data_IF_830538125051
#
_entry.id   IF_830538125051
#
_cell.length_a   1.000
_cell.length_b   1.000
_cell.length_c   1.000
_cell.angle_alpha   90.00
_cell.angle_beta   90.00
_cell.angle_gamma   90.00
#
_symmetry.space_group_name_H-M   'P 1'
#
loop_
_entity.id
_entity.type
_entity.pdbx_description
1 polymer ?
#
# COMPACT_ATOMS: atom_id res chain seq x y z
N UNK A 1 -19.78 2.39 11.91
CA UNK A 1 -18.87 2.12 13.51
C UNK A 1 -17.51 2.10 13.41
N UNK A 2 -16.54 2.84 13.85
CA UNK A 2 -15.33 2.87 14.23
C UNK A 2 -14.78 1.71 14.73
N UNK A 3 -14.32 0.59 14.79
CA UNK A 3 -14.05 -0.40 15.54
C UNK A 3 -13.12 0.49 16.30
N UNK A 4 -12.99 -0.33 17.65
CA UNK A 4 -12.21 0.25 18.89
C UNK A 4 -10.48 0.27 18.90
N UNK A 5 -9.89 1.58 19.13
CA UNK A 5 -8.29 1.94 18.52
C UNK A 5 -7.74 0.58 19.29
N UNK A 6 -7.05 -0.48 18.32
CA UNK A 6 -6.58 -1.62 18.87
C UNK A 6 -5.61 -2.20 17.12
N UNK A 7 -4.25 -1.52 17.10
CA UNK A 7 -3.33 -1.59 16.80
C UNK A 7 -2.95 -3.06 15.84
N UNK A 8 -3.32 -3.02 14.41
CA UNK A 8 -3.33 -4.63 14.15
C UNK A 8 -1.60 -4.98 14.07
N UNK A 9 -1.82 -6.20 14.60
CA UNK A 9 -0.22 -6.67 15.21
C UNK A 9 -0.56 -8.20 14.50
N UNK A 10 0.50 -8.95 13.61
CA UNK A 10 0.63 -9.96 13.31
C UNK A 10 2.08 -10.58 13.32
N UNK A 11 2.31 -11.95 13.83
CA UNK A 11 3.33 -12.53 14.17
C UNK A 11 3.52 -13.16 13.28
N UNK A 12 4.47 -13.42 12.96
CA UNK A 12 5.04 -14.73 11.53
C UNK A 12 6.21 -15.26 12.32
N UNK A 13 5.86 -16.26 12.87
CA UNK A 13 6.82 -17.27 14.02
C UNK A 13 7.96 -18.22 13.19
N UNK A 14 7.68 -18.21 11.68
CA UNK A 14 8.32 -18.71 10.95
C UNK A 14 9.57 -17.85 10.41
N UNK A 15 9.32 -16.91 10.34
CA UNK A 15 10.27 -15.62 10.14
C UNK A 15 10.60 -14.63 11.03
N UNK A 16 10.65 -15.20 12.38
CA UNK A 16 10.69 -13.74 13.45
C UNK A 16 10.76 -12.72 13.24
N UNK A 17 9.28 -12.35 12.28
CA UNK A 17 9.03 -11.05 12.27
C UNK A 17 7.73 -10.55 12.56
N UNK A 18 7.36 -9.30 13.29
CA UNK A 18 5.95 -8.75 14.28
C UNK A 18 5.86 -7.65 13.34
N UNK A 19 4.56 -7.80 12.88
CA UNK A 19 4.09 -6.78 11.54
C UNK A 19 3.27 -5.86 12.63
N UNK A 20 3.27 -4.75 12.69
CA UNK A 20 2.62 -3.72 13.20
C UNK A 20 2.18 -2.79 12.20
N UNK A 21 0.89 -2.70 12.06
CA UNK A 21 -0.08 -1.48 11.10
C UNK A 21 -0.75 -0.81 11.78
N UNK A 22 -0.08 0.73 11.60
CA UNK A 22 -0.49 2.04 12.44
C UNK A 22 -1.87 2.86 10.86
N UNK A 23 -3.09 3.13 11.76
CA UNK A 23 -3.78 4.13 10.91
C UNK A 23 -2.96 5.69 10.67
N UNK A 24 -3.25 6.36 10.57
CA UNK A 24 -3.04 8.01 10.16
C UNK A 24 -3.49 8.40 11.67
N UNK A 25 -4.48 8.20 12.70
CA UNK A 25 -4.67 8.56 13.92
C UNK A 25 -3.76 8.22 14.73
N UNK A 26 -3.49 6.68 14.82
CA UNK A 26 -2.25 6.12 15.51
C UNK A 26 -1.40 5.66 15.38
N UNK A 27 -0.61 6.66 13.94
CA UNK A 27 0.91 6.97 14.33
C UNK A 27 0.94 7.76 14.96
N UNK A 28 0.36 9.51 15.52
CA UNK A 28 1.06 10.37 16.16
C UNK A 28 0.01 10.32 17.76
N UNK A 29 -0.58 9.35 18.20
CA UNK A 29 -1.02 8.86 19.39
C UNK A 29 -0.19 8.45 20.67
N UNK A 30 0.01 9.16 21.33
CA UNK A 30 1.39 9.32 22.50
C UNK A 30 1.14 7.74 23.27
N UNK A 31 0.09 7.19 23.19
CA UNK A 31 -0.56 6.20 24.29
C UNK A 31 -0.08 4.55 23.56
N UNK A 32 -0.30 4.89 21.96
CA UNK A 32 0.01 3.59 20.88
C UNK A 32 1.85 3.57 20.88
N UNK A 33 2.20 4.88 20.98
CA UNK A 33 3.64 5.25 20.86
C UNK A 33 4.69 4.51 22.19
N UNK A 34 3.97 4.96 23.33
CA UNK A 34 4.29 4.05 24.54
C UNK A 34 4.08 2.50 24.32
N UNK A 35 3.10 2.26 23.94
CA UNK A 35 2.66 1.24 24.34
C UNK A 35 3.94 0.21 23.17
N UNK A 36 4.10 0.98 21.95
CA UNK A 36 5.07 0.00 21.09
C UNK A 36 6.62 0.19 21.65
N UNK A 37 6.63 1.12 22.70
CA UNK A 37 8.19 1.27 23.09
C UNK A 37 8.27 0.48 24.32
N UNK A 38 7.50 -0.10 25.05
CA UNK A 38 6.50 -1.13 25.78
C UNK A 38 7.34 -2.38 24.89
N UNK A 39 6.48 -2.97 23.72
CA UNK A 39 6.69 -3.96 23.18
C UNK A 39 7.90 -4.26 22.55
N UNK A 40 8.62 -3.47 22.04
CA UNK A 40 10.16 -3.45 21.17
C UNK A 40 11.16 -4.19 22.39
N UNK A 41 11.20 -4.94 23.62
CA UNK A 41 12.35 -5.16 24.52
C UNK A 41 11.71 -6.47 24.42
N UNK A 42 10.18 -6.67 24.52
CA UNK A 42 9.77 -7.94 24.55
C UNK A 42 9.99 -8.87 23.10
N UNK A 43 10.16 -8.69 22.19
CA UNK A 43 10.66 -9.23 20.97
C UNK A 43 12.14 -8.83 20.29
N UNK A 44 12.84 -8.04 20.72
CA UNK A 44 13.94 -7.86 20.08
C UNK A 44 14.96 -8.72 20.81
N UNK A 45 14.37 -8.88 22.52
CA UNK A 45 14.98 -10.00 23.24
C UNK A 45 14.85 -11.80 22.99
N UNK A 46 13.98 -11.57 22.06
CA UNK A 46 13.61 -12.96 21.31
C UNK A 46 14.16 -13.17 19.71
N UNK A 47 14.60 -12.39 19.22
CA UNK A 47 15.52 -12.02 18.17
C UNK A 47 14.36 -11.86 17.14
N UNK A 48 13.12 -10.66 17.60
CA UNK A 48 12.02 -10.91 16.02
C UNK A 48 12.39 -9.40 15.92
N UNK A 49 12.53 -9.19 14.32
CA UNK A 49 12.16 -8.38 13.80
C UNK A 49 10.96 -7.69 13.64
N UNK A 50 11.02 -6.26 14.69
CA UNK A 50 9.16 -5.59 14.66
C UNK A 50 9.59 -4.77 13.21
N UNK A 51 8.58 -4.48 12.52
CA UNK A 51 8.02 -3.88 11.29
C UNK A 51 6.68 -3.21 11.65
N UNK A 52 7.04 -1.97 11.93
CA UNK A 52 5.98 -0.67 11.45
C UNK A 52 5.54 -0.35 10.51
N UNK A 53 4.17 -0.67 10.08
CA UNK A 53 3.62 -0.19 9.02
C UNK A 53 2.43 1.21 9.36
N UNK A 54 3.41 2.66 8.73
CA UNK A 54 2.64 3.58 8.74
C UNK A 54 1.86 4.15 7.27
N UNK A 55 -0.02 4.49 8.33
CA UNK A 55 -0.65 4.39 6.95
C UNK A 55 0.14 5.98 6.14
N UNK A 56 -0.19 6.04 5.10
CA UNK A 56 0.29 7.63 4.12
C UNK A 56 -0.59 8.30 4.33
N UNK A 57 -0.04 9.89 4.01
CA UNK A 57 -0.97 11.05 4.23
C UNK A 57 -2.41 11.18 3.06
N UNK A 58 -1.73 10.55 1.85
CA UNK A 58 -2.45 10.97 0.66
C UNK A 58 -3.84 10.10 0.61
N UNK A 59 -4.95 10.97 -0.27
CA UNK A 59 -6.34 9.80 -0.56
C UNK A 59 -6.13 9.27 -1.28
N UNK A 60 -6.40 8.00 -1.07
CA UNK A 60 -6.54 6.67 -1.81
C UNK A 60 -7.18 6.79 -2.81
N UNK A 61 -8.53 7.26 -2.55
CA UNK A 61 -9.66 6.98 -3.59
C UNK A 61 -9.17 7.90 -4.93
N UNK A 62 -8.85 9.75 -4.29
CA UNK A 62 -8.85 10.43 -5.42
C UNK A 62 -7.18 9.90 -6.45
N UNK A 63 -6.33 9.29 -5.36
CA UNK A 63 -4.87 8.66 -6.08
C UNK A 63 -5.05 7.76 -7.37
N UNK A 64 -5.96 6.77 -6.72
CA UNK A 64 -5.95 6.00 -7.47
C UNK A 64 -7.10 5.62 -8.44
N UNK A 65 -8.56 6.48 -8.60
CA UNK A 65 -9.04 7.27 -9.72
C UNK A 65 -8.51 7.69 -10.72
N UNK A 66 -7.84 8.65 -10.46
CA UNK A 66 -6.42 9.26 -11.20
C UNK A 66 -5.60 8.49 -11.86
N UNK A 67 -5.02 7.51 -11.24
CA UNK A 67 -4.27 6.08 -11.80
C UNK A 67 -5.27 5.43 -13.07
N UNK A 68 -6.17 4.81 -12.59
CA UNK A 68 -7.34 4.56 -13.12
C UNK A 68 -7.27 5.61 -14.72
N UNK A 69 -7.98 6.68 -14.49
CA UNK A 69 -7.98 7.57 -15.38
C UNK A 69 -7.00 7.69 -16.89
N UNK A 70 -6.00 7.67 -15.93
CA UNK A 70 -4.48 7.96 -16.20
C UNK A 70 -4.14 6.45 -18.13
N UNK A 71 -4.13 5.85 -16.70
CA UNK A 71 -4.44 4.00 -17.77
C UNK A 71 -4.86 3.85 -18.60
N UNK A 72 -6.52 4.11 -18.57
CA UNK A 72 -7.16 4.01 -19.39
C UNK A 72 -7.03 4.80 -20.80
N UNK A 73 -6.44 6.13 -20.37
CA UNK A 73 -6.43 6.90 -21.56
C UNK A 73 -4.98 6.56 -22.29
N UNK A 74 -3.76 6.25 -21.25
CA UNK A 74 -2.59 5.35 -22.04
C UNK A 74 -2.82 4.15 -22.86
N UNK A 75 -3.80 3.12 -22.86
CA UNK A 75 -4.29 2.72 -23.12
C UNK A 75 -4.75 3.11 -24.68
N UNK A 76 -5.99 3.58 -24.32
CA UNK A 76 -6.34 4.13 -25.85
C UNK A 76 -5.68 4.97 -27.17
N UNK A 77 -4.65 5.31 -26.04
CA UNK A 77 -3.45 6.03 -27.30
C UNK A 77 -2.55 5.57 -27.82
N UNK A 78 -2.29 4.05 -27.13
CA UNK A 78 -1.67 3.17 -27.56
C UNK A 78 -2.27 2.25 -28.62
N UNK A 79 -3.71 1.95 -28.54
CA UNK A 79 -4.44 0.95 -29.34
C UNK A 79 -4.77 2.27 -30.90
N UNK A 80 -4.83 3.33 -30.54
CA UNK A 80 -5.10 3.98 -31.78
C UNK A 80 -3.62 3.78 -32.95
N UNK A 81 -2.35 4.05 -31.79
CA UNK A 81 -1.06 4.27 -32.29
C UNK A 81 -1.13 3.06 -33.51
N UNK A 82 -1.38 2.15 -32.55
CA UNK A 82 -1.01 0.42 -33.08
C UNK A 82 -1.95 0.49 -34.74
N UNK A 83 -3.01 1.25 -34.61
CA UNK A 83 -4.30 1.19 -35.72
C UNK A 83 -3.54 2.04 -36.65
N UNK A 84 -3.19 2.91 -36.52
CA UNK A 84 -2.68 3.65 -37.45
C UNK A 84 -0.79 3.20 -38.34
N UNK A 85 -0.03 2.45 -37.43
CA UNK A 85 0.90 1.43 -37.67
C UNK A 85 0.49 0.59 -38.58
N UNK A 86 -0.79 -0.21 -38.35
CA UNK A 86 -1.25 -1.15 -39.19
C UNK A 86 -1.93 -0.61 -40.20
N UNK A 87 -1.22 0.14 -41.12
CA UNK A 87 -2.15 0.03 -42.19
C UNK A 87 -1.82 -0.90 -43.04
N UNK A 88 -2.56 -2.13 -42.96
CA UNK A 88 -2.67 -3.21 -43.46
C UNK A 88 -2.05 -3.26 -45.26
N UNK A 89 -2.02 -4.15 -46.32
CA UNK A 89 -1.11 -4.08 -47.40
C UNK A 89 -2.57 -3.96 -48.16
N UNK A 90 -2.28 -2.70 -49.03
CA UNK A 90 -2.70 -1.87 -49.80
C UNK A 90 -2.59 -2.73 -51.04
N UNK A 91 -3.63 -3.51 -50.95
CA UNK A 91 -4.76 -4.39 -51.92
C UNK A 91 -4.95 -3.72 -53.26
N UNK A 92 -3.92 -3.00 -53.98
CA UNK A 92 -3.79 -2.32 -55.50
C UNK A 92 -4.66 -3.22 -56.26
N UNK A 93 -5.79 -2.95 -56.85
CA UNK A 93 -6.81 -3.98 -57.55
C UNK A 93 -6.59 -3.00 -59.35
#
# INVERSE_FOLDING_TARGET
>A
MKGEGLLEMKVREDQKIVEIWLTKEEQNDPVIQEQLRALYPHYTEKKYLVAVFQSGEEDLFEQTSGLLCYNRRRWAEKEAQKQKEWEGPSISM
#
